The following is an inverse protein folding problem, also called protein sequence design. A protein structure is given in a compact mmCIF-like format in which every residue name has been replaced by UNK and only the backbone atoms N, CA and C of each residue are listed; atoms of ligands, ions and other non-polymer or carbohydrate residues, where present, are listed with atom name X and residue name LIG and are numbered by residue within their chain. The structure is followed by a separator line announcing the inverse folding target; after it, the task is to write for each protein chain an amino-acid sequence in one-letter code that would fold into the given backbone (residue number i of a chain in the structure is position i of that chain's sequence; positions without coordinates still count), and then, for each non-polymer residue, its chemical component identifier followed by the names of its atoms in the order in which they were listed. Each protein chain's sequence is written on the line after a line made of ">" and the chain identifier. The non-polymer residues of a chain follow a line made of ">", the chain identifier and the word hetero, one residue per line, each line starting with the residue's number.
data_IF_215787642994
#
_entry.id   IF_215787642994
#
_cell.length_a   1.000
_cell.length_b   1.000
_cell.length_c   1.000
_cell.angle_alpha   90.00
_cell.angle_beta   90.00
_cell.angle_gamma   90.00
#
_symmetry.space_group_name_H-M   'P 1'
#
loop_
_entity.id
_entity.type
_entity.pdbx_description
1 polymer ?
#
# COMPACT_ATOMS: atom_id res chain seq x y z
N UNK A 1 27.38 -14.65 41.22
CA UNK A 1 25.77 -14.54 41.97
C UNK A 1 25.53 -12.69 41.73
N UNK A 2 25.02 -12.22 40.96
CA UNK A 2 23.44 -11.44 41.21
C UNK A 2 24.07 -10.56 41.66
N UNK A 3 23.90 -9.07 41.05
CA UNK A 3 22.71 -8.53 40.51
C UNK A 3 22.93 -7.18 39.62
N UNK A 4 21.74 -7.45 39.00
CA UNK A 4 21.18 -6.29 37.91
C UNK A 4 20.42 -5.35 38.56
N UNK A 5 20.92 -3.82 37.92
CA UNK A 5 20.18 -2.99 38.52
C UNK A 5 18.42 -2.76 38.11
N UNK A 6 17.26 -2.66 38.43
CA UNK A 6 16.25 -2.82 38.28
C UNK A 6 15.68 -1.91 37.27
N UNK A 7 15.38 -2.44 36.21
CA UNK A 7 14.58 -1.17 35.18
C UNK A 7 13.46 -0.58 35.51
N UNK A 8 13.28 0.86 36.25
CA UNK A 8 12.17 1.17 36.70
C UNK A 8 11.14 1.51 35.71
N UNK A 9 10.03 0.90 35.72
CA UNK A 9 9.04 1.47 34.43
C UNK A 9 8.62 2.94 34.71
N UNK A 10 8.87 3.24 34.14
CA UNK A 10 8.19 4.54 33.38
C UNK A 10 6.78 4.67 33.62
N UNK A 11 5.75 4.53 34.00
CA UNK A 11 4.43 5.02 33.89
C UNK A 11 3.90 6.06 34.01
N UNK A 12 3.67 6.36 32.16
CA UNK A 12 2.91 7.73 31.46
C UNK A 12 1.73 7.58 31.90
N UNK A 13 1.44 8.33 32.99
CA UNK A 13 -0.28 8.34 33.29
C UNK A 13 -1.06 9.10 31.71
N UNK A 14 -2.50 8.53 31.22
CA UNK A 14 -2.89 8.84 30.00
C UNK A 14 -3.74 10.24 30.97
N UNK A 15 -3.05 11.74 30.42
CA UNK A 15 -3.34 12.91 30.24
C UNK A 15 -4.63 12.96 28.76
N UNK A 16 -5.38 13.58 29.22
CA UNK A 16 -6.66 13.51 27.92
C UNK A 16 -5.82 14.08 26.84
N UNK A 17 -5.96 13.44 25.79
CA UNK A 17 -5.81 13.31 23.95
C UNK A 17 -6.43 14.76 23.86
N UNK A 18 -5.96 15.95 23.76
CA UNK A 18 -6.64 16.97 23.22
C UNK A 18 -6.72 16.48 21.39
N UNK A 19 -7.73 16.66 21.06
CA UNK A 19 -8.33 17.01 19.69
C UNK A 19 -7.71 17.69 19.28
N UNK A 20 -7.13 17.89 17.74
CA UNK A 20 -6.84 19.04 16.69
C UNK A 20 -4.96 18.72 16.35
N UNK A 21 -4.16 17.47 16.21
CA UNK A 21 -3.20 18.08 15.40
C UNK A 21 -3.67 17.44 14.17
N UNK A 22 -3.90 19.29 12.95
CA UNK A 22 -3.46 18.55 11.85
C UNK A 22 -2.20 18.68 11.33
N UNK A 23 -2.03 17.36 11.29
CA UNK A 23 -0.38 16.71 10.80
C UNK A 23 -0.65 17.09 9.44
N UNK A 24 0.27 18.31 8.99
CA UNK A 24 0.60 18.84 8.02
C UNK A 24 1.21 17.70 6.78
N UNK A 25 0.27 17.10 6.65
CA UNK A 25 1.30 16.27 5.63
C UNK A 25 2.63 16.64 4.51
N UNK A 26 3.63 15.98 4.89
CA UNK A 26 4.69 16.90 4.20
C UNK A 26 4.66 15.78 2.84
N UNK A 27 4.77 16.80 2.16
CA UNK A 27 4.73 16.50 0.47
C UNK A 27 6.04 15.51 0.04
N UNK A 28 7.04 16.48 0.60
CA UNK A 28 8.03 15.46 0.35
C UNK A 28 8.48 14.11 0.72
N UNK A 29 7.68 13.74 1.71
CA UNK A 29 7.41 11.81 2.39
C UNK A 29 7.33 10.91 0.60
N UNK A 30 6.41 11.97 -0.26
CA UNK A 30 5.67 10.98 -1.34
C UNK A 30 7.24 10.61 -2.28
N UNK A 31 7.81 11.63 -2.64
CA UNK A 31 8.81 11.87 -3.28
C UNK A 31 10.26 12.48 -2.81
N UNK A 32 10.90 11.32 -2.38
CA UNK A 32 12.34 12.08 -1.70
C UNK A 32 13.58 11.93 -2.83
N UNK A 33 12.79 12.08 -3.62
CA UNK A 33 14.44 12.11 -4.74
C UNK A 33 13.50 12.65 -6.12
N UNK A 34 14.87 12.78 -7.03
CA UNK A 34 14.14 14.00 -7.88
C UNK A 34 13.16 12.87 -8.90
N UNK A 35 12.16 13.31 -9.67
CA UNK A 35 11.65 12.51 -10.61
C UNK A 35 11.84 12.63 -11.94
N UNK A 36 12.82 11.44 -12.44
CA UNK A 36 13.01 11.69 -13.74
C UNK A 36 12.22 11.33 -14.86
N UNK A 37 11.40 10.68 -15.05
CA UNK A 37 10.18 10.10 -15.74
C UNK A 37 8.98 10.22 -15.57
N UNK A 38 8.05 9.52 -16.02
CA UNK A 38 6.82 9.19 -15.33
C UNK A 38 6.22 9.14 -13.96
N UNK A 39 5.56 10.43 -13.03
CA UNK A 39 5.31 9.92 -11.52
C UNK A 39 3.63 10.52 -11.65
N UNK A 40 2.88 9.69 -10.61
CA UNK A 40 1.70 10.04 -10.41
C UNK A 40 1.12 9.86 -8.79
N UNK A 41 0.55 10.58 -8.81
CA UNK A 41 -0.51 10.41 -6.88
C UNK A 41 -1.86 10.50 -7.22
N UNK A 42 -2.13 9.52 -6.15
CA UNK A 42 -3.51 9.66 -5.45
C UNK A 42 -3.86 10.26 -4.79
N UNK A 43 -3.12 11.57 -4.30
CA UNK A 43 -3.57 12.41 -3.24
C UNK A 43 -4.26 13.70 -4.47
N UNK A 44 -5.15 14.41 -3.99
CA UNK A 44 -6.12 15.22 -4.16
C UNK A 44 -4.88 16.37 -4.55
N UNK A 45 -5.25 17.39 -5.52
CA UNK A 45 -4.42 18.50 -6.04
C UNK A 45 -4.55 19.74 -5.04
N UNK A 46 -5.63 19.62 -4.23
CA UNK A 46 -5.97 20.36 -2.97
C UNK A 46 -5.06 20.02 -1.71
N UNK A 47 -4.94 18.71 -1.54
CA UNK A 47 -3.39 18.19 -0.69
C UNK A 47 -2.22 18.34 -1.43
N UNK A 48 -1.87 17.93 -2.38
CA UNK A 48 -0.72 17.89 -3.07
C UNK A 48 -0.59 18.89 -3.85
N UNK A 49 -0.01 19.75 -3.99
CA UNK A 49 0.71 20.84 -4.80
C UNK A 49 0.75 20.48 -6.46
N UNK A 50 0.10 21.31 -7.02
CA UNK A 50 0.43 20.55 -8.50
C UNK A 50 2.11 20.72 -9.54
N UNK A 51 2.50 19.90 -10.03
CA UNK A 51 3.71 19.72 -10.21
C UNK A 51 3.77 19.62 -11.98
N UNK A 52 4.11 19.98 -12.64
CA UNK A 52 4.46 19.71 -13.89
C UNK A 52 4.44 18.38 -14.30
N UNK A 53 5.65 17.06 -13.14
CA UNK A 53 5.79 15.88 -13.77
C UNK A 53 4.83 15.20 -12.90
N UNK A 54 4.23 15.69 -11.96
CA UNK A 54 3.53 14.58 -11.25
C UNK A 54 1.71 14.54 -11.99
N UNK A 55 1.51 13.76 -12.41
CA UNK A 55 0.15 13.32 -12.80
C UNK A 55 -0.84 12.80 -11.62
N UNK A 56 -1.92 14.11 -11.12
CA UNK A 56 -2.85 13.58 -10.24
C UNK A 56 -3.74 12.64 -10.99
N UNK A 57 -4.19 11.25 -10.34
CA UNK A 57 -4.80 10.75 -10.80
C UNK A 57 -5.80 10.26 -9.85
N UNK A 58 -7.22 10.11 -9.78
CA UNK A 58 -8.16 9.67 -8.80
C UNK A 58 -7.76 7.89 -8.18
N UNK A 59 -7.59 8.14 -6.80
CA UNK A 59 -8.11 6.28 -6.47
C UNK A 59 -9.13 5.37 -7.00
N UNK A 60 -9.01 5.11 -7.86
CA UNK A 60 -9.96 4.11 -8.71
C UNK A 60 -9.52 2.92 -9.26
N UNK A 61 -9.83 2.22 -10.11
CA UNK A 61 -9.61 0.95 -10.83
C UNK A 61 -9.28 1.19 -11.82
N UNK A 62 -10.29 2.21 -12.58
CA UNK A 62 -10.25 2.60 -14.12
C UNK A 62 -9.00 3.14 -14.39
N UNK A 63 -8.35 4.41 -13.37
CA UNK A 63 -7.53 5.20 -13.07
C UNK A 63 -5.98 4.87 -12.89
N UNK A 64 -6.39 3.88 -12.20
CA UNK A 64 -5.19 3.17 -12.15
C UNK A 64 -4.77 2.06 -12.90
N UNK A 65 -5.11 1.46 -13.58
CA UNK A 65 -5.11 0.27 -14.72
C UNK A 65 -5.51 -0.69 -13.87
N UNK A 66 -6.21 -1.48 -12.48
CA UNK A 66 -5.82 -1.95 -12.08
C UNK A 66 -6.54 -3.57 -12.75
N UNK A 67 -5.88 -4.53 -11.88
CA UNK A 67 -6.02 -5.76 -12.43
C UNK A 67 -5.53 -6.66 -11.51
N UNK A 68 -6.37 -8.39 -12.06
CA UNK A 68 -6.09 -9.64 -11.19
C UNK A 68 -7.22 -9.34 -9.93
N UNK A 69 -7.93 -8.48 -9.66
CA UNK A 69 -9.14 -8.67 -8.55
C UNK A 69 -9.03 -9.78 -7.84
N UNK A 70 -8.52 -9.78 -6.86
CA UNK A 70 -9.01 -11.28 -5.42
C UNK A 70 -10.73 -10.85 -5.59
N UNK A 71 -11.24 -12.13 -5.94
CA UNK A 71 -12.14 -13.07 -6.17
C UNK A 71 -13.01 -12.66 -4.57
N UNK A 72 -14.09 -11.73 -4.62
CA UNK A 72 -14.97 -11.75 -3.28
C UNK A 72 -14.15 -10.68 -2.44
N UNK A 73 -13.39 -9.77 -2.42
CA UNK A 73 -13.09 -8.89 -1.18
C UNK A 73 -13.35 -7.55 -2.03
N UNK A 74 -13.76 -6.84 -0.74
CA UNK A 74 -13.86 -5.09 -1.23
C UNK A 74 -12.64 -4.62 -1.07
N UNK A 75 -12.35 -3.33 -1.60
CA UNK A 75 -11.98 -2.25 -2.19
C UNK A 75 -12.74 -1.14 -2.04
N UNK A 76 -13.62 -0.76 -0.94
CA UNK A 76 -14.32 0.38 -1.18
C UNK A 76 -13.26 1.68 -1.00
N UNK A 77 -13.89 2.71 -1.78
CA UNK A 77 -13.28 3.93 -1.84
C UNK A 77 -14.32 5.12 -0.94
N UNK A 78 -12.78 4.88 0.14
CA UNK A 78 -13.64 5.88 1.64
C UNK A 78 -12.31 6.80 1.67
N UNK A 79 -13.34 8.06 2.88
CA UNK A 79 -11.71 9.24 3.22
C UNK A 79 -11.26 8.71 4.20
N UNK A 80 -9.78 8.94 4.27
CA UNK A 80 -9.02 8.62 5.24
C UNK A 80 -9.21 9.35 6.73
N UNK A 81 -8.74 8.50 7.97
CA UNK A 81 -9.36 9.00 9.24
C UNK A 81 -8.87 9.69 9.77
N UNK A 82 -8.05 10.86 9.30
CA UNK A 82 -7.11 11.57 9.65
C UNK A 82 -7.58 12.85 9.31
N UNK A 83 -7.76 12.52 7.69
CA UNK A 83 -8.59 13.81 6.69
C UNK A 83 -9.46 13.39 5.58
N UNK A 84 -10.90 13.23 5.67
CA UNK A 84 -11.67 13.16 5.07
C UNK A 84 -11.87 13.30 2.89
N UNK A 85 -10.80 13.67 3.29
CA UNK A 85 -10.71 14.17 1.60
C UNK A 85 -9.51 13.52 1.47
N UNK A 86 -8.26 12.51 1.58
CA UNK A 86 -7.91 12.09 1.29
C UNK A 86 -8.49 10.68 0.70
N UNK A 87 -8.72 10.25 -0.12
CA UNK A 87 -9.66 9.09 -0.80
C UNK A 87 -8.44 7.61 0.01
N UNK A 88 -8.91 6.89 0.10
CA UNK A 88 -8.29 5.47 0.95
C UNK A 88 -8.62 4.57 0.82
N UNK A 89 -8.14 3.32 0.34
CA UNK A 89 -9.14 1.85 0.15
C UNK A 89 -8.67 1.34 1.33
N UNK A 90 -9.93 0.94 1.71
CA UNK A 90 -10.53 -0.04 3.17
C UNK A 90 -10.27 -1.02 2.60
N UNK A 91 -9.93 -1.61 3.64
CA UNK A 91 -9.23 -3.32 3.83
C UNK A 91 -10.12 -3.96 5.35
N UNK A 92 -10.88 -4.89 4.77
CA UNK A 92 -11.88 -5.40 6.09
C UNK A 92 -11.13 -6.83 6.29
N UNK A 93 -11.05 -6.70 7.45
CA UNK A 93 -10.24 -8.51 7.89
C UNK A 93 -11.16 -8.63 8.95
N UNK A 94 -12.18 -9.57 8.28
CA UNK A 94 -13.30 -10.81 9.48
C UNK A 94 -12.52 -11.50 10.30
N UNK A 95 -13.13 -11.87 11.49
CA UNK A 95 -12.43 -12.39 12.56
C UNK A 95 -11.78 -13.84 11.72
N UNK A 96 -10.88 -14.14 12.01
CA UNK A 96 -10.63 -15.80 11.41
C UNK A 96 -10.10 -16.21 10.04
N UNK A 97 -10.45 -14.94 8.97
CA UNK A 97 -9.45 -14.55 8.03
C UNK A 97 -8.38 -15.15 7.89
N UNK A 98 -7.91 -15.57 6.99
CA UNK A 98 -6.13 -15.52 7.04
C UNK A 98 -5.31 -15.43 5.64
N UNK A 99 -6.07 -15.86 4.27
CA UNK A 99 -5.59 -15.58 3.25
C UNK A 99 -6.95 -15.43 2.26
N UNK A 100 -7.48 -14.78 1.26
CA UNK A 100 -8.59 -14.54 0.78
C UNK A 100 -8.64 -15.97 -0.35
N UNK A 101 -7.80 -16.97 -0.73
CA UNK A 101 -8.13 -17.71 -1.32
C UNK A 101 -8.08 -19.42 -0.38
N UNK A 102 -8.21 -19.27 1.28
CA UNK A 102 -8.56 -20.00 1.94
C UNK A 102 -10.74 -20.57 1.53
N UNK A 103 -10.50 -21.51 1.63
CA UNK A 103 -12.01 -21.67 1.61
C UNK A 103 -12.67 -22.07 2.71
N UNK A 104 -12.03 -22.09 3.81
CA UNK A 104 -12.27 -22.63 4.89
C UNK A 104 -12.67 -21.68 5.80
N UNK A 105 -11.82 -20.38 5.77
CA UNK A 105 -12.07 -18.84 6.44
C UNK A 105 -13.01 -17.47 5.43
N UNK A 106 -13.39 -17.23 6.39
CA UNK A 106 -14.07 -15.68 5.61
C UNK A 106 -12.94 -15.17 4.66
N UNK A 107 -13.33 -14.19 3.67
CA UNK A 107 -12.80 -13.90 2.70
C UNK A 107 -12.22 -12.29 3.80
N UNK A 108 -10.94 -12.13 4.21
CA UNK A 108 -10.60 -11.03 4.38
C UNK A 108 -9.56 -9.87 3.47
N UNK A 109 -9.23 -8.60 4.03
CA UNK A 109 -8.47 -7.75 2.83
C UNK A 109 -8.35 -7.62 1.13
N UNK A 110 -8.06 -7.32 0.77
CA UNK A 110 -8.49 -7.38 -0.71
C UNK A 110 -6.39 -7.39 -1.60
N UNK A 111 -7.15 -7.91 -2.95
CA UNK A 111 -5.58 -7.51 -3.47
C UNK A 111 -5.70 -7.85 -4.83
N UNK A 112 -4.78 -6.93 -5.92
CA UNK A 112 -4.50 -6.72 -7.10
C UNK A 112 -3.08 -6.00 -7.63
N UNK A 113 -2.87 -5.73 -8.95
CA UNK A 113 -1.96 -5.25 -9.60
C UNK A 113 -2.46 -3.76 -10.18
N UNK A 114 -1.77 -2.63 -9.67
CA UNK A 114 -1.40 -1.96 -10.61
C UNK A 114 -0.59 -1.71 -11.72
N UNK A 115 -1.11 -1.09 -12.83
CA UNK A 115 -0.58 -0.71 -14.04
C UNK A 115 -0.45 0.33 -14.14
N UNK A 116 -1.09 1.79 -13.46
CA UNK A 116 -0.75 3.09 -13.43
C UNK A 116 -1.18 4.02 -14.84
N UNK A 117 -1.49 5.05 -14.85
CA UNK A 117 -2.50 5.81 -15.54
C UNK A 117 -1.77 5.74 -16.95
N UNK A 118 -2.22 5.74 -18.05
CA UNK A 118 -1.71 5.97 -19.30
C UNK A 118 -1.44 6.87 -19.80
N UNK A 119 -0.06 6.95 -19.84
CA UNK A 119 0.89 8.50 -19.95
C UNK A 119 1.21 8.55 -21.45
N UNK A 120 0.65 8.09 -22.26
CA UNK A 120 0.45 7.58 -23.95
C UNK A 120 -0.86 8.42 -24.55
N UNK A 121 -1.63 8.77 -23.74
CA UNK A 121 -3.25 9.14 -24.21
C UNK A 121 -4.52 8.70 -24.04
N UNK A 122 -5.18 8.64 -24.11
CA UNK A 122 -6.43 7.74 -23.95
C UNK A 122 -7.05 6.67 -25.14
N UNK A 123 -6.29 7.12 -26.24
CA UNK A 123 -6.75 6.20 -27.27
C UNK A 123 -5.32 5.49 -27.31
N UNK A 124 -4.21 5.15 -26.91
CA UNK A 124 -3.29 3.96 -27.03
C UNK A 124 -3.66 3.31 -25.87
N UNK A 125 -2.81 2.07 -26.76
CA UNK A 125 -3.30 0.65 -26.07
C UNK A 125 -2.97 0.63 -24.54
N UNK A 126 -4.39 -0.02 -23.77
CA UNK A 126 -3.40 -0.25 -22.01
C UNK A 126 -1.99 -0.78 -22.15
N UNK A 127 -1.23 0.22 -21.55
CA UNK A 127 0.09 -0.46 -20.83
C UNK A 127 0.26 0.27 -20.00
N UNK A 128 1.07 -0.85 -18.64
CA UNK A 128 1.59 -0.62 -17.70
C UNK A 128 2.93 0.07 -17.66
N UNK A 129 2.72 1.32 -16.81
CA UNK A 129 3.30 3.33 -17.21
C UNK A 129 4.87 2.51 -16.84
N UNK A 130 4.65 0.96 -16.13
CA UNK A 130 6.12 0.63 -15.38
C UNK A 130 6.94 -0.55 -16.09
N UNK A 131 6.54 -0.54 -17.52
CA UNK A 131 6.48 -2.13 -17.87
C UNK A 131 8.43 -1.93 -18.88
N UNK A 132 8.97 -0.85 -18.88
CA UNK A 132 10.72 -0.59 -19.36
C UNK A 132 11.53 0.28 -18.01
N UNK A 133 10.08 0.76 -16.73
CA UNK A 133 10.89 0.75 -15.60
C UNK A 133 11.77 0.13 -14.80
N UNK A 134 13.20 0.85 -14.84
CA UNK A 134 14.64 0.25 -14.10
C UNK A 134 14.09 0.28 -12.58
N UNK A 135 13.69 1.90 -12.32
CA UNK A 135 13.86 2.08 -10.98
C UNK A 135 12.40 2.55 -10.54
N UNK A 136 11.80 2.17 -9.87
CA UNK A 136 10.47 2.51 -9.32
C UNK A 136 10.60 2.55 -7.52
N UNK A 137 10.23 4.28 -7.42
CA UNK A 137 9.16 4.90 -6.14
C UNK A 137 8.72 4.40 -5.98
N UNK A 138 7.77 3.63 -4.85
CA UNK A 138 6.62 3.54 -4.27
C UNK A 138 5.99 3.87 -2.75
N UNK A 139 5.39 4.76 -2.69
CA UNK A 139 5.18 5.24 -1.27
C UNK A 139 3.62 4.95 -0.90
N UNK A 140 3.18 4.89 0.01
CA UNK A 140 1.40 5.03 0.65
C UNK A 140 1.88 4.89 1.96
N UNK A 141 0.77 5.32 2.53
CA UNK A 141 0.10 5.78 3.91
C UNK A 141 -0.57 4.25 3.94
N UNK A 142 -0.34 4.16 5.29
CA UNK A 142 -1.73 2.67 5.73
C UNK A 142 -1.85 3.09 7.20
N UNK A 143 -2.86 3.28 7.44
CA UNK A 143 -3.77 3.47 9.13
C UNK A 143 -4.34 1.70 9.32
N UNK A 144 -3.46 1.65 10.77
CA UNK A 144 -4.43 0.92 11.22
C UNK A 144 -5.24 0.88 12.48
N UNK A 145 -6.65 0.74 12.73
CA UNK A 145 -7.32 1.65 13.34
C UNK A 145 -7.20 0.75 15.05
N UNK A 146 -7.31 1.96 15.53
CA UNK A 146 -6.88 1.71 17.39
C UNK A 146 -7.74 0.17 18.18
N UNK A 147 -6.65 -0.66 18.30
CA UNK A 147 -7.32 -1.75 18.75
C UNK A 147 -6.60 -3.02 17.70
N UNK A 148 -6.40 -2.64 16.58
CA UNK A 148 -5.81 -3.92 15.09
C UNK A 148 -5.28 -4.76 15.82
N UNK A 149 -5.49 -5.84 16.09
CA UNK A 149 -4.80 -7.01 16.00
C UNK A 149 -3.89 -7.60 15.28
N UNK A 150 -2.77 -7.40 15.08
CA UNK A 150 -1.42 -7.60 14.14
C UNK A 150 -1.34 -8.85 14.20
N UNK A 151 -2.11 -9.86 14.58
CA UNK A 151 -1.69 -11.20 15.44
C UNK A 151 -0.66 -11.36 15.31
N UNK A 152 -0.18 -12.67 13.90
CA UNK A 152 0.88 -13.33 13.74
C UNK A 152 1.75 -12.35 12.45
N UNK A 153 1.31 -11.23 11.86
CA UNK A 153 1.54 -10.90 11.17
C UNK A 153 0.90 -10.90 9.76
N UNK A 154 1.08 -9.70 8.25
CA UNK A 154 0.06 -10.12 7.28
C UNK A 154 0.96 -9.46 6.27
N UNK A 155 0.20 -9.37 5.38
CA UNK A 155 0.88 -8.77 3.86
C UNK A 155 0.63 -7.29 3.21
N UNK A 156 1.40 -6.31 2.98
CA UNK A 156 1.35 -5.28 2.92
C UNK A 156 1.64 -4.88 1.13
N UNK A 157 1.41 -3.85 0.52
CA UNK A 157 1.24 -3.96 -0.61
C UNK A 157 2.96 -2.95 -1.14
N UNK A 158 3.52 -3.61 -2.28
CA UNK A 158 4.36 -3.43 -2.68
C UNK A 158 5.22 -4.28 -4.04
N UNK A 159 6.05 -3.59 -4.56
CA UNK A 159 6.85 -3.69 -5.78
C UNK A 159 6.67 -5.31 -6.01
N UNK A 160 6.69 -5.30 -7.38
CA UNK A 160 6.81 -7.00 -8.14
C UNK A 160 7.60 -6.44 -9.04
N UNK A 161 8.52 -7.45 -10.18
CA UNK A 161 8.73 -7.06 -11.55
C UNK A 161 9.27 -8.62 -11.82
N UNK A 162 9.39 -8.61 -13.00
CA UNK A 162 10.05 -9.63 -13.67
C UNK A 162 10.25 -9.54 -15.74
N UNK A 163 10.43 -10.54 -15.98
CA UNK A 163 11.30 -11.02 -17.45
C UNK A 163 9.85 -10.14 -18.75
N UNK A 164 8.53 -10.78 -18.19
CA UNK A 164 7.33 -10.54 -19.12
C UNK A 164 6.24 -10.29 -18.11
N UNK A 165 5.48 -9.82 -18.27
CA UNK A 165 4.58 -9.69 -17.31
C UNK A 165 3.88 -10.86 -16.24
N UNK A 166 3.47 -11.85 -17.69
CA UNK A 166 2.86 -12.94 -17.39
C UNK A 166 3.86 -13.64 -16.06
N UNK A 167 5.41 -13.57 -16.07
CA UNK A 167 6.51 -13.57 -15.17
C UNK A 167 6.32 -13.09 -13.94
N UNK A 168 6.37 -11.82 -14.08
CA UNK A 168 5.74 -10.85 -13.15
C UNK A 168 4.87 -11.00 -11.83
N UNK A 169 3.94 -11.91 -12.69
CA UNK A 169 2.18 -11.89 -12.10
C UNK A 169 2.43 -13.39 -11.20
N UNK A 170 3.40 -14.15 -11.52
CA UNK A 170 3.61 -15.12 -10.59
C UNK A 170 4.45 -15.16 -9.65
N UNK A 171 5.32 -14.15 -9.40
CA UNK A 171 6.23 -13.95 -8.71
C UNK A 171 5.83 -13.88 -7.15
N UNK A 172 4.65 -14.35 -6.78
CA UNK A 172 3.88 -14.73 -5.26
C UNK A 172 3.85 -16.14 -4.60
N UNK A 173 3.86 -16.28 -3.40
CA UNK A 173 3.50 -17.41 -2.87
C UNK A 173 4.79 -18.38 -3.01
N UNK A 174 4.67 -19.81 -3.05
CA UNK A 174 5.45 -21.20 -2.90
C UNK A 174 6.20 -21.40 -4.26
N UNK A 175 6.10 -20.66 -5.11
CA UNK A 175 6.43 -21.06 -6.41
C UNK A 175 7.59 -21.24 -6.90
N UNK A 176 8.42 -22.56 -7.18
CA UNK A 176 9.82 -22.59 -7.49
C UNK A 176 10.78 -22.80 -8.76
N UNK A 177 9.62 -22.31 -10.26
CA UNK A 177 9.96 -22.35 -11.12
C UNK A 177 10.34 -20.89 -11.64
N UNK A 178 11.29 -20.73 -12.29
CA UNK A 178 11.93 -19.34 -12.95
C UNK A 178 11.75 -18.22 -12.16
N UNK A 179 12.87 -18.24 -11.08
CA UNK A 179 12.58 -17.90 -9.71
C UNK A 179 13.75 -16.34 -10.03
N UNK A 180 14.56 -16.57 -10.79
CA UNK A 180 15.91 -16.05 -11.14
C UNK A 180 15.15 -14.72 -12.34
N UNK A 181 13.85 -15.44 -13.01
CA UNK A 181 12.98 -14.53 -13.88
C UNK A 181 12.32 -13.15 -13.47
N UNK A 182 11.92 -13.33 -12.31
CA UNK A 182 10.77 -12.36 -11.32
C UNK A 182 11.35 -12.25 -9.99
N UNK A 183 10.93 -10.92 -9.08
CA UNK A 183 10.73 -10.46 -8.26
C UNK A 183 9.94 -9.93 -7.04
N UNK A 184 9.36 -10.00 -5.98
CA UNK A 184 8.61 -9.51 -5.23
C UNK A 184 9.28 -9.08 -3.78
N UNK A 185 8.92 -7.39 -3.79
CA UNK A 185 9.19 -6.57 -2.59
C UNK A 185 8.17 -5.79 -2.02
N UNK A 186 7.99 -7.02 -1.35
CA UNK A 186 6.08 -6.64 -0.20
C UNK A 186 6.78 -6.44 0.81
N UNK A 187 6.12 -5.35 1.54
CA UNK A 187 6.62 -5.38 2.85
C UNK A 187 5.53 -6.21 4.10
N UNK A 188 6.02 -6.67 5.28
CA UNK A 188 4.71 -7.56 6.21
C UNK A 188 4.96 -6.98 7.28
N UNK A 189 3.78 -7.16 7.90
CA UNK A 189 3.48 -6.23 9.76
C UNK A 189 3.63 -7.45 9.71
N UNK A 190 4.44 -7.54 11.06
CA UNK A 190 4.51 -8.40 12.69
C UNK A 190 3.52 -8.47 13.61
N UNK A 191 3.99 -9.03 14.48
CA UNK A 191 3.35 -9.53 15.96
C UNK A 191 3.61 -7.72 16.35
N UNK A 192 2.74 -7.38 17.17
CA UNK A 192 3.08 -5.79 17.27
C UNK A 192 2.79 -4.92 16.43
N UNK A 193 2.84 -4.91 15.74
CA UNK A 193 2.57 -4.18 14.36
C UNK A 193 4.12 -3.51 13.56
N UNK A 194 5.22 -4.29 14.14
CA UNK A 194 6.42 -3.90 13.59
C UNK A 194 7.53 -4.81 12.26
#
# INVERSE_FOLDING_TARGET
>A
MSSNPTDELILVNPTAITTSTTSTFNPCYLFPCQIRSNAFTTLPSSIFPLHRRIRHVPLSDDDLSVTRITAGTSREVVGSPDDSRVPAWEAVYPKGSINPGNASAPRGGFGFYVGGPNFDGADAAPKSCFEYAKEVLFSYAVYFEPGFDFNRGGKLPGLYGGATPEVAYGCSGGRKTDREKAFSLRLMWRRNGG
#
